data_IF_365083290922
#
_entry.id   IF_365083290922
#
_cell.length_a   1.000
_cell.length_b   1.000
_cell.length_c   1.000
_cell.angle_alpha   90.00
_cell.angle_beta   90.00
_cell.angle_gamma   90.00
#
_symmetry.space_group_name_H-M   'P 1'
#
loop_
_entity.id
_entity.type
_entity.pdbx_description
1 polymer ?
#
# COMPACT_ATOMS: atom_id res chain seq x y z
N UNK A 1 -10.81 22.55 23.15
CA UNK A 1 -10.89 23.16 22.09
C UNK A 1 -10.70 22.08 20.77
N UNK A 2 -11.14 21.42 20.44
CA UNK A 2 -10.95 20.45 19.34
C UNK A 2 -11.81 21.42 17.98
N UNK A 3 -13.18 22.47 18.24
CA UNK A 3 -13.82 22.91 17.81
C UNK A 3 -13.65 23.86 16.48
N UNK A 4 -12.08 24.33 16.77
CA UNK A 4 -11.36 25.75 15.82
C UNK A 4 -10.68 24.89 14.57
N UNK A 5 -10.31 23.48 14.61
CA UNK A 5 -9.14 23.05 13.57
C UNK A 5 -9.80 21.61 13.60
N UNK A 6 -11.03 21.05 12.96
CA UNK A 6 -10.82 19.61 13.16
C UNK A 6 -9.39 18.64 12.43
N UNK A 7 -8.38 19.19 11.79
CA UNK A 7 -6.76 18.43 11.77
C UNK A 7 -6.56 18.05 13.40
N UNK A 8 -7.13 18.83 14.51
CA UNK A 8 -6.60 18.70 15.93
C UNK A 8 -6.96 16.90 16.11
N UNK A 9 -7.98 16.39 15.72
CA UNK A 9 -8.33 15.46 16.05
C UNK A 9 -7.59 14.16 15.26
N UNK A 10 -6.65 14.42 13.91
CA UNK A 10 -5.73 13.54 13.54
C UNK A 10 -4.42 13.73 14.30
N UNK A 11 -4.21 15.10 15.15
CA UNK A 11 -3.00 15.27 16.08
C UNK A 11 -3.37 15.12 17.15
N UNK A 12 -4.22 14.51 17.73
CA UNK A 12 -4.93 14.15 18.97
C UNK A 12 -4.95 12.35 18.44
N UNK A 13 -5.07 11.98 17.75
CA UNK A 13 -4.66 10.08 17.25
C UNK A 13 -2.99 10.15 16.76
N UNK A 14 -2.64 10.85 16.24
CA UNK A 14 -0.79 11.12 16.25
C UNK A 14 -0.26 11.20 17.76
N UNK A 15 -0.88 11.89 18.63
CA UNK A 15 0.13 11.99 20.24
C UNK A 15 -0.38 10.68 20.52
N UNK A 16 -1.42 10.15 21.04
CA UNK A 16 -1.63 9.05 21.21
C UNK A 16 -1.21 7.83 20.92
N UNK A 17 -0.66 7.28 19.49
CA UNK A 17 -0.19 6.50 18.63
C UNK A 17 1.18 6.90 19.82
N UNK A 18 2.12 8.02 19.57
CA UNK A 18 3.24 8.14 19.69
C UNK A 18 3.95 7.60 21.17
N UNK A 19 2.85 8.25 22.23
CA UNK A 19 3.10 8.98 23.52
C UNK A 19 2.67 7.85 24.46
N UNK A 20 1.69 7.06 24.12
CA UNK A 20 1.16 5.98 24.69
C UNK A 20 -0.01 6.54 25.84
N UNK A 21 -0.27 7.48 25.27
CA UNK A 21 -1.24 8.33 26.19
C UNK A 21 -2.50 8.33 25.81
N UNK A 22 -3.74 7.54 27.35
CA UNK A 22 -4.82 7.59 26.81
C UNK A 22 -5.64 9.11 26.13
N UNK A 23 -6.57 8.72 25.81
CA UNK A 23 -7.07 10.09 25.10
C UNK A 23 -8.28 10.25 26.55
N UNK A 24 -8.90 11.64 27.45
CA UNK A 24 -9.36 11.35 27.82
C UNK A 24 -10.71 11.55 27.15
N UNK A 25 -12.07 10.76 28.31
CA UNK A 25 -13.32 10.67 27.26
C UNK A 25 -13.94 11.56 26.74
N UNK A 26 -13.82 13.11 27.44
CA UNK A 26 -14.03 14.08 26.36
C UNK A 26 -13.74 14.44 25.25
N UNK A 27 -12.35 14.17 25.37
CA UNK A 27 -11.87 14.03 23.89
C UNK A 27 -12.06 13.56 23.10
N UNK A 28 -12.71 12.12 23.38
CA UNK A 28 -13.22 10.63 22.44
C UNK A 28 -14.41 11.23 22.19
N UNK A 29 -15.32 11.51 22.94
CA UNK A 29 -16.64 11.87 23.01
C UNK A 29 -16.65 13.02 21.54
N UNK A 30 -15.44 14.16 22.12
CA UNK A 30 -15.85 15.59 21.04
C UNK A 30 -15.25 14.94 19.82
N UNK A 31 -14.42 13.56 19.49
CA UNK A 31 -14.25 13.51 18.36
C UNK A 31 -15.05 12.47 17.27
N UNK A 32 -15.79 12.03 18.27
CA UNK A 32 -16.69 11.38 17.63
C UNK A 32 -17.99 11.92 17.44
N UNK A 33 -18.39 13.45 18.26
CA UNK A 33 -19.22 14.54 17.51
C UNK A 33 -18.74 14.76 16.60
N UNK A 34 -17.82 15.24 15.98
CA UNK A 34 -16.86 16.17 15.10
C UNK A 34 -16.30 15.14 13.94
N UNK A 35 -16.24 14.40 14.22
CA UNK A 35 -15.40 13.81 12.70
C UNK A 35 -15.80 14.18 11.54
N UNK A 36 -17.34 14.16 11.37
CA UNK A 36 -16.80 14.65 9.94
C UNK A 36 -16.86 16.21 9.70
N UNK A 37 -16.27 16.80 10.44
CA UNK A 37 -15.90 18.01 9.98
C UNK A 37 -14.22 18.27 9.71
N UNK A 38 -14.02 17.04 9.65
CA UNK A 38 -12.67 16.74 8.72
C UNK A 38 -12.79 16.92 7.36
N UNK A 39 -14.09 16.77 6.67
CA UNK A 39 -14.29 17.12 5.17
C UNK A 39 -13.88 18.51 5.16
N UNK A 40 -14.08 19.57 6.13
CA UNK A 40 -13.72 21.10 6.15
C UNK A 40 -11.94 21.09 6.33
N UNK A 41 -11.39 20.49 6.57
CA UNK A 41 -9.72 20.72 6.23
C UNK A 41 -9.46 19.95 4.94
N UNK A 42 -8.77 21.50 4.69
CA UNK A 42 -8.00 21.71 3.57
C UNK A 42 -6.61 20.18 3.11
N UNK A 43 -7.49 19.45 2.09
CA UNK A 43 -6.65 18.14 1.32
C UNK A 43 -5.22 18.11 1.52
N UNK A 44 -4.34 18.93 1.39
CA UNK A 44 -3.02 19.72 1.37
C UNK A 44 -2.50 19.14 2.77
N UNK A 45 -3.09 19.71 3.94
CA UNK A 45 -3.05 20.11 4.77
C UNK A 45 -3.05 18.35 5.85
N UNK A 46 -4.22 17.75 5.28
CA UNK A 46 -4.58 16.49 5.61
C UNK A 46 -3.47 15.65 4.91
N UNK A 47 -3.42 15.24 4.54
CA UNK A 47 -2.06 14.98 3.76
C UNK A 47 -0.58 14.85 4.16
N UNK A 48 -0.27 16.09 4.93
CA UNK A 48 0.72 16.31 5.80
C UNK A 48 0.95 15.61 6.89
N UNK A 49 -0.46 16.20 7.38
CA UNK A 49 -0.48 15.20 8.91
C UNK A 49 -0.58 13.64 8.53
N UNK A 50 -1.02 13.01 7.88
CA UNK A 50 -1.42 11.93 7.59
C UNK A 50 0.40 10.97 7.21
N UNK A 51 0.97 11.75 6.66
CA UNK A 51 2.88 11.60 6.17
C UNK A 51 3.21 11.93 7.79
N UNK A 52 2.74 12.83 8.95
CA UNK A 52 3.40 12.63 10.14
C UNK A 52 2.49 11.58 10.83
N UNK A 53 1.72 11.21 10.85
CA UNK A 53 0.70 10.31 11.55
C UNK A 53 1.13 8.83 11.28
N UNK A 54 1.68 8.12 10.09
CA UNK A 54 2.04 7.38 9.83
C UNK A 54 3.48 6.64 9.59
N UNK A 55 4.18 7.73 9.55
CA UNK A 55 5.78 8.00 9.85
C UNK A 55 6.59 8.17 11.09
N UNK A 56 5.37 7.97 11.99
CA UNK A 56 5.63 8.43 13.40
C UNK A 56 6.15 7.26 14.44
N UNK A 57 6.37 5.85 13.79
CA UNK A 57 6.74 4.52 14.20
C UNK A 57 5.62 3.49 15.53
N UNK A 58 4.44 4.42 15.01
CA UNK A 58 3.10 4.17 15.89
C UNK A 58 2.45 3.45 15.02
N UNK A 59 2.29 3.86 13.76
CA UNK A 59 1.25 4.00 12.50
C UNK A 59 -0.05 2.58 12.50
N UNK A 60 0.55 1.68 12.95
CA UNK A 60 -0.79 0.45 13.40
C UNK A 60 -1.37 0.80 14.52
N UNK A 61 -1.30 1.37 15.20
CA UNK A 61 -1.70 2.12 16.35
C UNK A 61 -2.50 2.92 16.35
N UNK A 62 -2.15 3.71 15.22
CA UNK A 62 -3.26 5.04 14.83
C UNK A 62 -4.00 4.84 13.94
N UNK A 63 -3.58 3.48 13.08
CA UNK A 63 -4.49 3.18 12.26
C UNK A 63 -6.12 2.56 13.39
N UNK A 64 -5.94 1.58 13.99
CA UNK A 64 -6.86 1.56 15.09
C UNK A 64 -7.63 2.69 15.27
N UNK A 65 -7.06 3.73 16.12
CA UNK A 65 -7.44 4.46 16.43
C UNK A 65 -8.44 5.56 15.60
N UNK A 66 -8.01 5.38 14.23
CA UNK A 66 -8.63 6.11 13.36
C UNK A 66 -9.82 5.87 13.16
N UNK A 67 -10.19 4.34 12.85
CA UNK A 67 -11.05 3.61 12.79
C UNK A 67 -12.29 3.77 13.74
N UNK A 68 -11.83 3.44 15.34
CA UNK A 68 -12.54 3.86 16.65
C UNK A 68 -13.18 5.15 16.39
N UNK A 69 -12.71 6.29 16.09
CA UNK A 69 -12.80 7.39 16.48
C UNK A 69 -13.88 7.57 14.58
N UNK A 70 -14.23 6.87 14.13
CA UNK A 70 -14.84 7.23 12.36
C UNK A 70 -13.94 7.53 11.88
N UNK A 71 -12.76 8.05 12.18
CA UNK A 71 -11.92 9.45 11.11
C UNK A 71 -11.69 8.14 10.00
N UNK A 72 -10.80 7.37 9.79
CA UNK A 72 -10.70 7.03 8.80
C UNK A 72 -11.54 6.65 7.46
N UNK A 73 -12.93 6.50 7.70
CA UNK A 73 -13.83 6.54 6.55
C UNK A 73 -14.16 7.74 6.15
N UNK A 74 -13.44 9.48 6.17
CA UNK A 74 -13.80 10.33 5.92
C UNK A 74 -12.49 10.97 5.08
N UNK A 75 -11.11 9.97 5.50
CA UNK A 75 -10.40 10.05 4.69
C UNK A 75 -9.85 9.26 3.11
N UNK A 76 -10.41 7.90 3.36
CA UNK A 76 -10.54 7.02 2.64
C UNK A 76 -11.73 6.01 2.69
N UNK A 77 -12.92 6.97 2.40
CA UNK A 77 -13.84 6.74 2.15
C UNK A 77 -14.45 5.06 0.99
N UNK A 78 -13.64 4.98 0.25
CA UNK A 78 -13.27 4.09 -0.83
C UNK A 78 -13.47 2.67 -0.63
N UNK A 79 -11.95 2.74 0.21
CA UNK A 79 -10.63 2.05 0.26
C UNK A 79 -11.70 1.56 2.09
N UNK A 80 -12.41 1.99 2.62
CA UNK A 80 -13.03 1.49 4.17
C UNK A 80 -14.15 0.84 3.68
N UNK A 81 -14.93 1.17 2.87
CA UNK A 81 -16.07 0.22 1.92
C UNK A 81 -15.55 -1.27 1.53
N UNK A 82 -14.30 -1.05 0.78
CA UNK A 82 -14.03 -2.39 0.38
C UNK A 82 -13.28 -3.33 1.57
N UNK A 83 -12.99 -2.64 2.48
CA UNK A 83 -12.12 -2.92 3.44
C UNK A 83 -13.36 -3.81 4.63
N UNK A 84 -14.62 -3.02 4.85
CA UNK A 84 -15.62 -3.65 5.59
C UNK A 84 -16.04 -4.44 4.53
N UNK A 85 -16.04 -5.04 3.45
CA UNK A 85 -16.80 -5.63 2.26
C UNK A 85 -15.78 -7.30 2.16
N UNK A 86 -14.60 -7.09 2.62
CA UNK A 86 -13.34 -8.10 2.53
C UNK A 86 -12.18 -7.82 3.59
N UNK A 87 -12.19 -8.54 4.49
CA UNK A 87 -11.25 -8.45 5.36
C UNK A 87 -9.30 -8.54 4.97
N UNK A 88 -9.52 -9.34 3.64
CA UNK A 88 -8.27 -9.36 3.08
C UNK A 88 -7.75 -8.32 2.93
N UNK A 89 -8.21 -7.05 2.70
CA UNK A 89 -7.92 -5.87 2.58
C UNK A 89 -7.46 -5.07 4.03
N UNK A 90 -8.26 -5.41 4.88
CA UNK A 90 -7.88 -4.68 6.30
C UNK A 90 -6.21 -5.27 6.44
N UNK A 91 -6.29 -6.95 6.85
CA UNK A 91 -5.10 -7.46 6.80
C UNK A 91 -3.94 -7.03 6.18
N UNK A 92 -3.73 -6.85 4.59
CA UNK A 92 -2.80 -6.49 3.95
C UNK A 92 -2.30 -4.86 4.29
N UNK A 93 -3.32 -4.03 4.83
CA UNK A 93 -3.41 -2.36 5.10
C UNK A 93 -2.83 -2.71 6.78
N UNK A 94 -3.07 -3.74 7.53
CA UNK A 94 -2.30 -3.52 9.15
C UNK A 94 -0.84 -4.48 8.84
N UNK A 95 -0.34 -5.40 8.27
CA UNK A 95 0.81 -5.69 8.03
C UNK A 95 1.67 -4.88 6.74
N UNK A 96 1.00 -3.77 6.34
CA UNK A 96 2.20 -2.98 5.79
C UNK A 96 2.32 -1.90 6.74
N UNK A 97 1.78 -1.56 7.51
CA UNK A 97 1.55 -0.25 9.06
C UNK A 97 2.80 -1.17 9.90
N UNK A 98 2.74 -3.03 10.42
CA UNK A 98 3.46 -3.35 11.22
C UNK A 98 4.98 -2.92 10.44
N UNK A 99 4.62 -3.49 9.27
CA UNK A 99 6.10 -3.32 8.61
C UNK A 99 7.08 -2.18 8.32
N UNK A 100 6.10 -1.48 8.38
CA UNK A 100 6.28 0.03 8.56
C UNK A 100 6.70 0.58 9.73
N UNK A 101 6.07 0.55 11.06
CA UNK A 101 6.63 0.91 12.48
C UNK A 101 8.00 -0.17 12.67
N UNK A 102 8.19 -1.43 12.17
CA UNK A 102 9.53 -2.23 12.56
C UNK A 102 10.74 -1.77 11.60
N UNK A 103 10.61 -1.11 10.12
CA UNK A 103 11.33 0.02 10.01
C UNK A 103 11.61 1.05 10.35
N UNK A 104 10.64 1.68 10.74
CA UNK A 104 11.20 3.07 11.89
C UNK A 104 11.92 2.61 12.93
N UNK A 105 11.64 1.35 13.39
CA UNK A 105 12.56 0.99 14.66
C UNK A 105 13.33 0.82 14.88
N UNK A 106 13.93 0.30 13.54
CA UNK A 106 15.47 -0.07 12.96
C UNK A 106 15.93 0.63 12.28
N UNK A 107 15.75 2.09 12.90
CA UNK A 107 16.26 3.32 11.69
C UNK A 107 16.27 2.97 10.68
N UNK A 108 15.43 2.65 9.80
CA UNK A 108 15.36 2.95 8.25
C UNK A 108 14.20 3.82 7.54
N UNK A 109 15.05 4.61 6.36
CA UNK A 109 14.09 5.15 5.81
C UNK A 109 12.61 4.73 4.86
N UNK A 110 11.81 5.27 5.71
CA UNK A 110 10.55 4.90 4.90
C UNK A 110 10.16 5.86 3.97
N UNK A 111 8.97 5.44 2.81
CA UNK A 111 8.19 6.86 2.23
C UNK A 111 6.79 6.19 2.24
N UNK A 112 6.38 7.50 2.21
CA UNK A 112 4.79 7.65 2.00
C UNK A 112 3.82 7.42 1.18
N UNK A 113 4.90 6.69 -0.59
CA UNK A 113 4.05 6.37 -1.64
C UNK A 113 3.57 4.85 -1.17
N UNK A 114 4.67 4.23 -0.55
CA UNK A 114 4.35 2.77 -0.25
C UNK A 114 2.74 2.20 0.79
N UNK A 115 2.48 3.17 1.80
CA UNK A 115 1.71 3.31 2.85
C UNK A 115 0.32 3.40 1.81
N UNK A 116 0.75 4.81 0.80
CA UNK A 116 -0.90 5.08 -0.09
C UNK A 116 -0.90 3.92 -0.96
N UNK A 117 -0.02 3.50 -1.25
CA UNK A 117 0.02 2.07 -2.43
C UNK A 117 -1.49 0.46 -1.87
N UNK A 118 -0.82 0.60 -0.65
CA UNK A 118 -1.62 -0.25 0.38
C UNK A 118 -2.74 0.24 0.60
N UNK A 119 -2.96 1.58 0.84
CA UNK A 119 -4.58 1.94 1.18
C UNK A 119 -5.47 1.98 0.03
N UNK A 120 -5.18 2.10 -0.84
CA UNK A 120 -5.44 2.48 -2.27
C UNK A 120 -5.58 1.61 -2.94
N UNK A 121 -4.72 0.39 -2.67
CA UNK A 121 -4.68 -0.83 -3.18
C UNK A 121 -6.49 -1.71 -3.69
N UNK A 122 -7.32 -1.49 -2.48
CA UNK A 122 -8.38 -2.08 -2.44
C UNK A 122 -9.33 -2.01 -3.34
N UNK A 123 -9.12 -0.41 -3.98
CA UNK A 123 -9.73 -0.13 -5.19
C UNK A 123 -8.96 -0.16 -6.26
N UNK A 124 -7.99 -0.10 -6.32
CA UNK A 124 -7.28 -0.63 -7.81
C UNK A 124 -7.26 -1.44 -8.20
N UNK A 125 -6.99 -2.55 -7.16
CA UNK A 125 -7.68 -4.23 -7.46
C UNK A 125 -8.95 -4.43 -8.19
N UNK A 126 -9.99 -3.95 -7.18
CA UNK A 126 -11.63 -3.89 -7.87
C UNK A 126 -11.88 -3.25 -9.11
N UNK A 127 -11.19 -1.92 -9.63
CA UNK A 127 -11.59 -1.25 -10.34
C UNK A 127 -10.82 -2.17 -12.20
N UNK A 128 -9.34 -2.83 -11.92
CA UNK A 128 -8.69 -3.37 -12.52
C UNK A 128 -9.69 -4.35 -13.04
N UNK A 129 -10.07 -5.35 -12.12
CA UNK A 129 -10.71 -6.10 -12.60
C UNK A 129 -11.91 -6.10 -13.07
N UNK A 130 -13.06 -4.81 -12.94
CA UNK A 130 -13.87 -4.78 -13.55
C UNK A 130 -13.84 -4.12 -15.09
N UNK A 131 -12.30 -3.77 -15.28
CA UNK A 131 -12.13 -3.19 -16.57
C UNK A 131 -11.56 -4.75 -17.16
N UNK A 132 -10.57 -5.08 -16.70
CA UNK A 132 -10.00 -6.63 -17.30
C UNK A 132 -11.53 -7.70 -17.80
N UNK A 133 -12.85 -7.26 -16.96
CA UNK A 133 -14.23 -7.78 -17.01
C UNK A 133 -14.67 -7.85 -18.66
N UNK A 134 -14.34 -6.43 -19.04
CA UNK A 134 -14.70 -5.70 -20.33
C UNK A 134 -13.79 -5.61 -21.68
N UNK A 135 -12.90 -6.90 -20.95
CA UNK A 135 -11.47 -7.18 -22.57
C UNK A 135 -10.25 -6.29 -22.16
N UNK A 136 -10.06 -5.31 -21.17
CA UNK A 136 -9.06 -4.73 -21.09
C UNK A 136 -7.87 -5.61 -20.71
N UNK A 137 -6.94 -5.48 -21.58
CA UNK A 137 -5.23 -5.56 -21.12
C UNK A 137 -5.34 -5.60 -19.57
N UNK A 138 -4.54 -6.29 -18.83
CA UNK A 138 -4.14 -6.34 -17.15
C UNK A 138 -3.37 -5.03 -17.25
N UNK A 139 -1.96 -4.71 -17.84
CA UNK A 139 -1.95 -3.57 -17.77
C UNK A 139 -2.04 -2.07 -17.95
N UNK A 140 -3.28 -2.11 -19.03
CA UNK A 140 -4.15 -1.13 -19.40
C UNK A 140 -5.47 -0.58 -18.53
N UNK A 141 -5.79 -1.71 -18.00
CA UNK A 141 -6.70 -2.08 -17.12
C UNK A 141 -6.34 -1.56 -15.87
N UNK A 142 -5.40 -1.87 -15.00
CA UNK A 142 -4.27 -1.24 -14.11
C UNK A 142 -3.68 0.25 -13.92
N UNK A 143 -3.50 0.50 -15.37
CA UNK A 143 -2.99 2.01 -15.49
C UNK A 143 -4.50 3.23 -15.31
N UNK A 144 -5.34 2.29 -15.90
CA UNK A 144 -6.86 3.18 -16.40
C UNK A 144 -8.06 3.53 -14.32
N UNK A 145 -7.70 1.82 -13.70
CA UNK A 145 -7.73 2.09 -12.53
C UNK A 145 -6.84 3.46 -11.72
N UNK A 146 -6.06 3.75 -12.09
CA UNK A 146 -4.93 4.32 -11.09
C UNK A 146 -5.20 5.58 -11.40
N UNK A 147 -5.42 5.75 -13.01
CA UNK A 147 -5.56 7.20 -13.30
C UNK A 147 -7.29 7.91 -12.27
N UNK A 148 -8.67 6.85 -12.92
CA UNK A 148 -9.59 7.05 -12.29
C UNK A 148 -9.35 7.31 -10.23
N UNK A 149 -8.68 6.74 -9.79
CA UNK A 149 -8.39 6.71 -8.25
C UNK A 149 -8.06 7.91 -8.05
N UNK A 150 -6.67 8.49 -8.60
CA UNK A 150 -6.00 9.69 -8.58
C UNK A 150 -7.23 11.28 -8.86
N UNK A 151 -7.50 11.16 -9.59
CA UNK A 151 -9.00 11.87 -10.44
C UNK A 151 -9.94 11.62 -9.19
N UNK A 152 -10.06 11.06 -8.17
CA UNK A 152 -11.85 10.56 -7.31
C UNK A 152 -10.93 10.72 -6.24
N UNK A 153 -9.68 10.42 -5.81
CA UNK A 153 -9.06 11.02 -4.55
C UNK A 153 -8.95 12.76 -4.62
N UNK A 154 -8.80 13.77 -5.09
CA UNK A 154 -8.90 14.79 -4.97
C UNK A 154 -9.88 15.18 -4.71
N UNK A 155 -11.17 14.58 -4.05
CA UNK A 155 -11.97 15.21 -3.24
C UNK A 155 -12.41 14.89 -2.06
N UNK A 156 -10.87 14.12 -1.58
CA UNK A 156 -10.82 14.04 -0.35
C UNK A 156 -9.02 13.83 0.55
N UNK A 157 -8.07 13.71 -0.45
CA UNK A 157 -6.89 13.52 -0.21
C UNK A 157 -6.18 14.56 -1.08
N UNK A 158 -5.22 15.37 -1.33
CA UNK A 158 -4.64 16.13 -2.01
C UNK A 158 -3.34 15.39 -2.28
N UNK A 159 -3.11 14.05 -2.61
CA UNK A 159 -1.88 13.26 -3.02
C UNK A 159 -0.88 13.84 -3.99
N UNK A 160 0.24 14.41 -3.67
CA UNK A 160 1.36 14.87 -4.85
C UNK A 160 1.43 13.91 -5.69
N UNK A 161 1.81 14.71 -7.08
CA UNK A 161 1.99 14.24 -8.10
C UNK A 161 3.14 13.01 -8.22
N UNK A 162 4.32 13.56 -7.73
CA UNK A 162 4.89 12.30 -7.44
C UNK A 162 5.09 11.20 -6.69
N UNK A 163 4.24 11.61 -5.52
CA UNK A 163 3.72 10.37 -5.05
C UNK A 163 2.81 9.46 -5.36
N UNK A 164 1.76 10.30 -6.40
CA UNK A 164 0.96 9.52 -7.11
C UNK A 164 1.55 8.80 -8.70
N UNK A 165 2.57 9.19 -9.20
CA UNK A 165 3.60 8.37 -9.88
C UNK A 165 4.48 6.96 -9.35
N UNK A 166 4.94 7.59 -8.06
CA UNK A 166 5.19 6.55 -7.31
C UNK A 166 4.52 4.61 -6.96
N UNK A 167 3.18 5.66 -6.69
CA UNK A 167 2.15 4.83 -6.34
C UNK A 167 1.52 4.00 -7.46
N UNK A 168 1.68 4.28 -8.79
CA UNK A 168 1.34 3.49 -10.07
C UNK A 168 2.55 2.91 -10.17
N UNK A 169 3.90 3.58 -10.18
CA UNK A 169 5.04 2.48 -10.52
C UNK A 169 4.72 0.85 -9.77
N UNK A 170 4.28 1.27 -8.06
CA UNK A 170 4.18 0.18 -7.38
C UNK A 170 3.33 -0.63 -7.86
N UNK A 171 2.54 -0.15 -8.09
CA UNK A 171 1.48 -1.27 -9.07
C UNK A 171 1.54 -1.70 -9.97
N UNK A 172 2.36 -1.52 -11.07
CA UNK A 172 2.22 -2.09 -12.51
C UNK A 172 3.71 -2.61 -11.91
N UNK A 173 4.51 -2.34 -11.19
CA UNK A 173 5.62 -3.48 -10.97
C UNK A 173 5.27 -4.69 -10.52
N UNK A 174 3.95 -5.08 -10.02
CA UNK A 174 2.93 -6.22 -9.62
C UNK A 174 3.23 -6.93 -10.58
N UNK A 175 2.63 -6.65 -12.17
CA UNK A 175 2.05 -7.26 -13.34
C UNK A 175 3.85 -7.64 -13.61
N UNK A 176 4.64 -7.20 -13.67
CA UNK A 176 5.88 -7.83 -13.94
C UNK A 176 6.72 -9.09 -13.12
N UNK A 177 6.40 -8.74 -11.58
CA UNK A 177 6.42 -9.37 -10.85
C UNK A 177 5.83 -11.05 -10.98
N UNK A 178 4.60 -11.17 -11.73
CA UNK A 178 4.36 -12.28 -12.54
C UNK A 178 4.92 -13.08 -13.22
N UNK A 179 6.20 -12.52 -13.90
CA UNK A 179 7.11 -13.30 -14.89
C UNK A 179 8.40 -13.32 -14.13
N UNK A 180 9.05 -14.93 -14.26
CA UNK A 180 10.38 -14.71 -13.32
C UNK A 180 11.43 -15.08 -14.30
N UNK A 181 10.56 -15.16 -15.81
CA UNK A 181 11.49 -15.40 -17.23
C UNK A 181 12.21 -14.59 -18.47
N UNK A 182 13.31 -15.19 -18.54
CA UNK A 182 13.90 -13.93 -19.35
C UNK A 182 14.46 -12.81 -19.01
N UNK A 183 14.84 -11.96 -19.97
CA UNK A 183 15.16 -10.19 -19.73
C UNK A 183 14.39 -9.70 -18.63
N UNK A 184 13.04 -9.75 -19.26
CA UNK A 184 12.28 -8.72 -18.58
C UNK A 184 12.76 -8.70 -16.60
N UNK A 185 12.89 -9.53 -16.42
CA UNK A 185 13.49 -9.55 -14.66
C UNK A 185 14.53 -8.68 -14.48
N UNK A 186 15.66 -8.43 -15.20
CA UNK A 186 16.76 -7.36 -15.12
C UNK A 186 16.02 -6.39 -15.13
N UNK A 187 15.14 -6.12 -15.87
CA UNK A 187 14.47 -4.94 -16.14
C UNK A 187 13.32 -4.33 -15.29
N UNK A 188 12.85 -5.47 -14.84
CA UNK A 188 12.77 -5.27 -13.35
C UNK A 188 13.21 -4.94 -12.07
N UNK A 189 14.27 -5.77 -11.83
CA UNK A 189 15.37 -5.55 -10.84
C UNK A 189 15.49 -4.20 -10.77
N UNK A 190 16.44 -3.74 -11.72
CA UNK A 190 16.50 -1.72 -12.07
C UNK A 190 15.53 -0.64 -12.15
N UNK A 191 13.99 -1.66 -11.39
CA UNK A 191 13.28 -0.40 -11.60
C UNK A 191 13.93 0.28 -9.99
N UNK A 192 13.67 1.53 -10.10
CA UNK A 192 13.91 2.89 -9.23
C UNK A 192 12.69 2.42 -7.82
N UNK A 193 11.81 1.70 -8.10
CA UNK A 193 10.66 1.58 -7.45
C UNK A 193 10.49 0.34 -6.78
N UNK A 194 11.64 -0.76 -7.25
CA UNK A 194 11.51 -2.31 -7.18
C UNK A 194 11.19 -2.63 -5.73
N UNK A 195 12.00 -1.77 -4.60
CA UNK A 195 11.80 -2.62 -3.54
C UNK A 195 10.54 -1.91 -2.85
N UNK A 196 10.30 -1.20 -2.99
CA UNK A 196 8.78 -0.66 -2.47
C UNK A 196 7.57 -1.87 -3.03
N UNK A 197 7.86 -1.84 -4.24
CA UNK A 197 7.10 -2.99 -4.85
C UNK A 197 7.11 -4.23 -4.51
N UNK A 198 8.30 -4.86 -4.55
CA UNK A 198 8.76 -6.05 -3.77
C UNK A 198 7.98 -6.62 -2.53
N UNK A 199 8.28 -5.26 -1.35
CA UNK A 199 7.98 -5.27 -0.18
C UNK A 199 6.31 -5.27 0.12
N UNK A 200 5.52 -4.38 -1.33
CA UNK A 200 4.13 -4.93 -1.48
C UNK A 200 3.79 -6.37 -2.45
N UNK A 201 4.73 -6.64 -2.55
CA UNK A 201 4.27 -7.91 -3.62
C UNK A 201 4.25 -9.04 -2.46
N UNK A 202 5.56 -9.25 -1.48
CA UNK A 202 5.36 -10.12 0.11
C UNK A 202 4.14 -9.91 0.74
N UNK A 203 3.56 -8.91 0.80
CA UNK A 203 2.37 -8.55 1.73
C UNK A 203 1.37 -8.93 1.19
N UNK A 204 1.40 -9.06 -0.47
CA UNK A 204 0.07 -9.94 -0.85
C UNK A 204 0.11 -11.18 -0.93
N UNK A 205 1.51 -11.66 -1.25
CA UNK A 205 1.38 -13.15 -1.08
C UNK A 205 1.24 -14.24 0.07
N UNK A 206 1.40 -13.38 1.29
CA UNK A 206 0.67 -14.13 2.64
C UNK A 206 -0.75 -14.66 2.51
N UNK A 207 -1.48 -14.40 1.95
CA UNK A 207 -2.75 -14.81 1.63
C UNK A 207 -2.85 -15.86 0.21
N UNK A 208 -2.14 -15.83 -0.62
CA UNK A 208 -2.26 -16.52 -2.04
C UNK A 208 -0.71 -17.92 -2.47
N UNK A 209 -1.00 -18.38 -2.19
CA UNK A 209 0.36 -19.70 -2.79
C UNK A 209 1.03 -18.99 -3.87
N UNK A 210 0.38 -18.76 -5.00
CA UNK A 210 0.73 -18.76 -5.98
C UNK A 210 1.23 -17.89 -6.16
N UNK A 211 1.11 -16.38 -5.94
CA UNK A 211 1.93 -15.20 -5.33
C UNK A 211 2.98 -15.81 -4.21
N UNK A 212 3.26 -16.35 -3.49
CA UNK A 212 4.23 -16.51 -2.42
C UNK A 212 5.04 -17.64 -3.04
N UNK A 213 4.88 -18.52 -4.06
CA UNK A 213 5.86 -19.00 -5.14
C UNK A 213 6.62 -18.02 -5.95
N UNK A 214 6.04 -17.26 -6.20
CA UNK A 214 6.76 -15.86 -7.14
C UNK A 214 7.43 -14.69 -6.21
N UNK A 215 6.80 -15.17 -4.89
CA UNK A 215 7.68 -14.08 -3.78
C UNK A 215 8.84 -15.08 -3.13
N UNK A 216 8.97 -15.87 -3.27
CA UNK A 216 10.23 -16.88 -2.87
C UNK A 216 10.86 -16.89 -3.83
N UNK A 217 10.93 -16.81 -5.45
CA UNK A 217 11.29 -16.83 -5.93
C UNK A 217 12.43 -15.14 -6.32
N UNK A 218 11.60 -13.71 -6.45
CA UNK A 218 11.95 -12.70 -6.05
C UNK A 218 12.52 -12.50 -4.98
N UNK A 219 12.54 -13.18 -3.82
CA UNK A 219 13.53 -13.08 -2.54
C UNK A 219 15.00 -14.19 -2.81
N UNK A 220 15.09 -14.89 -3.42
CA UNK A 220 16.61 -15.98 -3.80
C UNK A 220 17.48 -15.34 -5.25
N UNK A 221 16.43 -14.07 -5.59
CA UNK A 221 17.32 -13.60 -6.89
C UNK A 221 18.11 -12.26 -6.68
N UNK A 222 17.59 -12.11 -5.71
CA UNK A 222 18.01 -10.80 -5.33
C UNK A 222 19.24 -11.27 -4.23
N UNK A 223 19.12 -12.42 -3.53
CA UNK A 223 20.60 -12.66 -3.16
C UNK A 223 21.87 -12.97 -3.48
N UNK A 224 21.29 -13.84 -5.40
CA UNK A 224 22.14 -14.36 -6.19
C UNK A 224 23.37 -13.10 -6.68
N UNK A 225 24.27 -13.59 -7.12
CA UNK A 225 25.18 -12.77 -8.27
C UNK A 225 24.78 -13.01 -9.36
N UNK A 226 25.38 -12.08 -10.46
CA UNK A 226 24.73 -11.42 -11.62
C UNK A 226 24.82 -12.51 -12.79
N UNK A 227 26.37 -13.29 -12.35
CA UNK A 227 25.98 -14.69 -13.06
C UNK A 227 25.27 -15.78 -13.00
N UNK A 228 25.26 -15.97 -11.58
CA UNK A 228 23.94 -16.82 -11.25
C UNK A 228 22.24 -16.44 -11.03
N UNK A 229 22.32 -15.22 -11.39
CA UNK A 229 20.84 -14.95 -12.01
C UNK A 229 21.05 -14.95 -13.47
N UNK A 230 21.58 -14.33 -13.93
CA UNK A 230 21.08 -15.03 -15.67
C UNK A 230 21.26 -16.26 -15.76
N UNK A 231 22.14 -17.76 -15.10
CA UNK A 231 21.47 -18.91 -15.00
C UNK A 231 20.25 -19.07 -14.58
N UNK A 232 20.02 -18.53 -13.36
CA UNK A 232 18.22 -18.78 -12.81
C UNK A 232 17.39 -18.78 -13.75
N UNK A 233 17.33 -17.38 -14.67
CA UNK A 233 16.08 -16.40 -15.83
C UNK A 233 16.40 -17.41 -16.69
N UNK A 234 17.46 -18.01 -17.01
CA UNK A 234 17.55 -18.52 -18.34
C UNK A 234 17.46 -19.47 -18.65
N UNK A 235 17.55 -20.63 -17.53
CA UNK A 235 17.88 -21.80 -18.02
C UNK A 235 16.50 -22.76 -18.53
N UNK A 236 16.70 -23.18 -19.56
CA UNK A 236 15.81 -24.20 -20.06
C UNK A 236 15.84 -25.44 -18.56
N UNK A 237 14.41 -25.51 -18.38
CA UNK A 237 14.41 -26.85 -17.94
C UNK A 237 15.30 -28.04 -19.13
N UNK A 238 16.10 -28.80 -18.34
CA UNK A 238 17.09 -29.51 -19.54
C UNK A 238 15.61 -30.91 -19.87
N UNK A 239 15.09 -31.17 -20.88
CA UNK A 239 14.18 -31.76 -21.58
C UNK A 239 14.49 -33.60 -21.01
N UNK A 240 13.99 -34.01 -20.17
CA UNK A 240 14.13 -35.10 -19.92
C UNK A 240 13.97 -35.84 -21.47
N UNK A 241 15.42 -36.23 -21.45
CA UNK A 241 15.11 -37.79 -22.87
C UNK A 241 14.27 -38.26 -22.57
N UNK A 242 13.49 -38.36 -23.32
CA UNK A 242 12.55 -39.68 -23.71
C UNK A 242 13.25 -40.92 -24.39
N UNK A 243 13.75 -41.51 -24.32
CA UNK A 243 14.67 -42.17 -24.59
C UNK A 243 13.74 -43.07 -25.42
N UNK A 244 13.69 -43.45 -26.93
CA UNK A 244 13.19 -43.96 -27.70
C UNK A 244 13.61 -45.09 -27.12
N UNK A 245 12.17 -45.87 -27.19
CA UNK A 245 12.28 -47.56 -27.48
C UNK A 245 12.53 -47.81 -29.10
#
# INVERSE_FOLDING_TARGET
RIIEDPIRMIRAVRFNAKLDLELSEVIVSGILQQHKSLEKVSYARLFDELVKLFHCGHSIKAYHLLKELKLFQHIFPQSFKLIKANPKYDELIQRALKSTDARIKAGKSVTPLFLFACFLWPIAETLADKYRAKGISHYDALNKAANQIFIDTRRTLAIPRLIQIGIRNVWLIQLRMLNTKGKKVFYTLEQPRFRAAYDFFLLRAQDDKQLQELANWWTHIQELSKTKQKELVFHKKKRRHRKKH
#
